data_IF_722116381748
#
_entry.id   IF_722116381748
#
_cell.length_a   1.000
_cell.length_b   1.000
_cell.length_c   1.000
_cell.angle_alpha   90.00
_cell.angle_beta   90.00
_cell.angle_gamma   90.00
#
_symmetry.space_group_name_H-M   'P 1'
#
loop_
_entity.id
_entity.type
_entity.pdbx_description
1 polymer ?
#
# COMPACT_ATOMS: atom_id res chain seq x y z
N UNK A 1 -21.18 10.05 -20.44
CA UNK A 1 -20.86 10.26 -18.52
C UNK A 1 -19.64 11.11 -18.49
N UNK A 2 -19.77 12.24 -17.33
CA UNK A 2 -18.43 12.27 -16.50
C UNK A 2 -17.62 11.44 -16.14
N UNK A 3 -16.56 11.76 -16.06
CA UNK A 3 -15.66 10.69 -15.56
C UNK A 3 -15.76 11.19 -14.13
N UNK A 4 -15.98 10.64 -12.82
CA UNK A 4 -15.69 10.69 -11.69
C UNK A 4 -14.45 10.32 -11.07
N UNK A 5 -13.53 11.18 -10.60
CA UNK A 5 -11.86 10.61 -9.95
C UNK A 5 -12.32 9.61 -8.82
N UNK A 6 -11.44 8.61 -8.83
CA UNK A 6 -11.26 7.66 -7.80
C UNK A 6 -11.54 8.71 -6.39
N UNK A 7 -10.88 9.50 -5.86
CA UNK A 7 -11.01 10.79 -4.92
C UNK A 7 -12.61 10.99 -4.89
N UNK A 8 -13.34 10.80 -5.80
CA UNK A 8 -14.87 11.27 -5.22
C UNK A 8 -15.69 10.20 -5.52
N UNK A 9 -15.67 8.88 -6.15
CA UNK A 9 -16.04 7.82 -5.60
C UNK A 9 -15.68 7.07 -4.42
N UNK A 10 -14.32 7.16 -3.90
CA UNK A 10 -14.09 6.52 -3.14
C UNK A 10 -14.98 7.12 -1.55
N UNK A 11 -15.30 8.62 -1.73
CA UNK A 11 -16.10 9.75 -0.73
C UNK A 11 -17.53 9.22 -1.01
N UNK A 12 -18.00 9.14 -2.28
CA UNK A 12 -19.82 9.10 -2.85
C UNK A 12 -19.72 7.45 -1.98
N UNK A 13 -18.84 5.97 -2.41
CA UNK A 13 -19.60 4.81 -1.46
C UNK A 13 -19.87 5.07 0.09
N UNK A 14 -19.19 5.93 0.52
CA UNK A 14 -18.88 5.78 2.23
C UNK A 14 -20.06 6.89 2.26
N UNK A 15 -20.87 7.75 1.66
CA UNK A 15 -21.74 8.91 1.70
C UNK A 15 -22.62 7.58 1.52
N UNK A 16 -23.54 6.69 0.05
CA UNK A 16 -24.07 5.66 -0.11
C UNK A 16 -24.22 4.74 1.32
N UNK A 17 -23.53 4.22 1.84
CA UNK A 17 -23.03 3.79 2.68
C UNK A 17 -24.37 4.29 4.17
N UNK A 18 -23.93 5.53 4.38
CA UNK A 18 -24.85 5.95 5.44
C UNK A 18 -25.73 6.58 5.12
N UNK A 19 -25.80 7.28 3.79
CA UNK A 19 -27.10 8.12 3.79
C UNK A 19 -28.18 7.48 2.57
N UNK A 20 -27.84 6.33 2.29
CA UNK A 20 -28.99 5.41 1.82
C UNK A 20 -29.35 3.87 2.15
N UNK A 21 -27.92 3.38 3.01
CA UNK A 21 -27.68 1.94 3.45
C UNK A 21 -27.08 1.40 2.51
N UNK A 22 -26.62 1.66 1.43
CA UNK A 22 -26.67 0.55 0.13
C UNK A 22 -24.84 0.55 0.20
N UNK A 23 -24.30 -0.49 -0.21
CA UNK A 23 -23.25 -0.69 -0.35
C UNK A 23 -23.41 -0.70 -2.39
N UNK A 24 -22.50 0.62 -3.20
CA UNK A 24 -23.11 0.36 -4.33
C UNK A 24 -21.37 0.14 -5.16
N UNK A 25 -21.14 -1.08 -5.53
CA UNK A 25 -19.76 -1.34 -6.01
C UNK A 25 -19.90 -0.98 -7.67
N UNK A 26 -20.57 -0.49 -8.20
CA UNK A 26 -20.68 0.15 -9.28
C UNK A 26 -19.84 1.45 -9.62
N UNK A 27 -19.56 1.84 -8.16
CA UNK A 27 -18.35 2.80 -7.95
C UNK A 27 -17.02 2.20 -8.57
N UNK A 28 -15.89 2.69 -8.76
CA UNK A 28 -14.70 2.54 -9.46
C UNK A 28 -13.43 2.47 -8.34
N UNK A 29 -13.00 1.50 -7.91
CA UNK A 29 -11.82 1.20 -7.18
C UNK A 29 -11.97 0.30 -5.83
N UNK A 30 -11.14 -0.10 -5.10
CA UNK A 30 -11.57 -0.88 -3.92
C UNK A 30 -11.91 -0.16 -2.43
N UNK A 31 -12.73 -0.67 -2.28
CA UNK A 31 -13.66 0.49 -1.49
C UNK A 31 -13.58 -0.19 0.03
N UNK A 32 -12.26 -1.19 0.38
CA UNK A 32 -12.26 -1.55 1.95
C UNK A 32 -12.17 -0.19 2.86
N UNK A 33 -11.03 0.88 2.22
CA UNK A 33 -11.07 2.48 2.78
C UNK A 33 -12.24 3.16 3.04
N UNK A 34 -12.88 2.88 1.94
CA UNK A 34 -14.12 3.47 2.12
C UNK A 34 -15.52 3.36 2.94
N UNK A 35 -15.67 1.94 3.31
CA UNK A 35 -15.68 1.14 4.59
C UNK A 35 -15.24 1.31 5.95
N UNK A 36 -13.94 1.85 6.11
CA UNK A 36 -13.41 2.29 7.51
C UNK A 36 -13.73 3.61 7.20
N UNK A 37 -14.49 4.77 6.45
CA UNK A 37 -14.23 5.95 6.74
C UNK A 37 -15.96 6.08 7.15
N UNK A 38 -16.57 5.30 6.98
CA UNK A 38 -18.01 5.46 7.20
C UNK A 38 -18.61 5.77 8.79
N UNK A 39 -17.70 5.16 9.68
CA UNK A 39 -17.68 5.51 11.28
C UNK A 39 -17.38 7.21 11.53
N UNK A 40 -16.53 7.48 10.26
CA UNK A 40 -15.86 9.23 10.51
C UNK A 40 -16.59 10.06 10.00
N UNK A 41 -16.92 9.69 8.87
CA UNK A 41 -18.16 10.30 8.30
C UNK A 41 -19.91 10.66 9.15
N UNK A 42 -19.94 9.24 9.50
CA UNK A 42 -21.20 9.25 10.83
C UNK A 42 -21.32 10.22 12.03
N UNK A 43 -20.39 10.68 12.32
CA UNK A 43 -19.68 11.51 13.43
C UNK A 43 -19.12 12.85 13.00
N UNK A 44 -19.21 12.86 11.63
CA UNK A 44 -18.27 14.30 11.28
C UNK A 44 -19.65 15.05 10.11
N UNK A 45 -20.25 13.87 9.59
CA UNK A 45 -20.59 15.02 8.02
C UNK A 45 -20.19 15.16 7.36
N UNK A 46 -18.45 15.45 7.76
CA UNK A 46 -17.86 15.97 6.61
C UNK A 46 -17.79 15.49 5.36
N UNK A 47 -17.57 16.63 4.60
CA UNK A 47 -17.01 16.24 2.95
C UNK A 47 -15.26 15.70 2.94
N UNK A 48 -14.86 15.62 3.88
CA UNK A 48 -13.15 15.07 4.25
C UNK A 48 -13.27 13.65 5.05
N UNK A 49 -14.12 13.29 5.04
CA UNK A 49 -13.94 12.22 5.77
C UNK A 49 -13.00 10.91 5.86
N UNK A 50 -13.19 10.88 4.27
CA UNK A 50 -12.08 9.96 3.70
C UNK A 50 -10.50 10.13 3.89
N UNK A 51 -10.55 11.99 3.64
CA UNK A 51 -9.11 12.39 3.99
C UNK A 51 -8.90 12.62 5.72
N UNK A 52 -9.34 12.43 6.27
CA UNK A 52 -9.39 12.57 8.11
C UNK A 52 -9.28 10.81 8.11
N UNK A 53 -10.26 9.84 7.89
CA UNK A 53 -9.49 8.64 7.53
C UNK A 53 -8.15 8.22 7.27
N UNK A 54 -7.75 8.64 6.75
CA UNK A 54 -6.58 8.78 5.36
C UNK A 54 -5.53 9.09 6.23
N UNK A 55 -5.48 10.01 6.88
CA UNK A 55 -4.53 10.78 8.02
C UNK A 55 -4.38 9.78 9.33
N UNK A 56 -5.66 9.37 10.05
CA UNK A 56 -6.14 8.51 11.03
C UNK A 56 -4.72 6.88 10.71
N UNK A 57 -5.18 6.83 9.79
CA UNK A 57 -4.51 5.44 9.28
C UNK A 57 -3.00 5.66 8.64
N UNK A 58 -2.56 6.77 8.30
CA UNK A 58 -1.29 7.06 8.12
C UNK A 58 -0.62 7.33 9.78
N UNK A 59 -1.26 7.85 10.73
CA UNK A 59 -0.74 7.85 12.11
C UNK A 59 -0.63 6.76 12.53
N UNK A 60 -1.54 6.13 12.71
CA UNK A 60 -1.25 4.33 12.88
C UNK A 60 -0.43 3.98 12.45
N UNK A 61 -0.37 3.75 10.89
CA UNK A 61 1.11 2.76 10.33
C UNK A 61 2.48 3.60 10.38
N UNK A 62 2.35 4.66 10.81
CA UNK A 62 3.60 5.08 11.36
C UNK A 62 4.36 4.80 13.01
N UNK A 63 3.18 4.52 13.43
CA UNK A 63 3.04 4.05 15.17
C UNK A 63 3.04 2.40 14.48
N UNK A 64 2.86 1.25 14.16
CA UNK A 64 2.97 0.06 13.78
C UNK A 64 4.32 -0.17 13.41
N UNK A 65 5.13 0.98 12.13
CA UNK A 65 5.94 0.66 11.87
C UNK A 65 7.16 0.74 12.76
N UNK A 66 6.88 1.58 13.75
CA UNK A 66 8.10 2.02 15.07
C UNK A 66 7.98 0.50 15.93
N UNK A 67 6.76 0.08 16.20
CA UNK A 67 6.69 -0.86 16.85
C UNK A 67 7.11 -2.51 15.92
N UNK A 68 6.91 -2.55 14.87
CA UNK A 68 7.61 -3.61 14.34
C UNK A 68 8.95 -3.73 14.09
N UNK A 69 9.22 -2.53 13.61
CA UNK A 69 11.09 -2.42 13.36
C UNK A 69 11.80 -2.72 15.36
N UNK A 70 11.24 -1.78 16.39
CA UNK A 70 11.62 -2.40 17.55
C UNK A 70 11.36 -3.86 18.34
N UNK A 71 10.28 -4.21 17.35
CA UNK A 71 10.34 -6.18 17.81
C UNK A 71 11.86 -6.71 17.37
N UNK A 72 11.53 -6.05 15.88
CA UNK A 72 12.35 -7.15 14.89
C UNK A 72 13.89 -6.75 15.47
N UNK A 73 14.58 -5.64 15.83
CA UNK A 73 15.84 -5.14 16.02
C UNK A 73 16.01 -4.76 17.89
N UNK A 74 15.54 -3.05 17.68
CA UNK A 74 16.08 -2.33 18.79
C UNK A 74 14.87 -1.05 18.74
N UNK A 75 15.06 -0.48 19.68
CA UNK A 75 14.17 0.69 19.58
C UNK A 75 14.85 1.90 18.82
N UNK A 76 16.07 1.72 19.06
CA UNK A 76 16.44 3.10 17.32
C UNK A 76 16.06 2.88 16.27
N UNK A 77 15.93 1.38 15.70
CA UNK A 77 15.65 0.97 14.38
C UNK A 77 14.29 1.26 14.08
N UNK A 78 13.47 1.05 15.57
CA UNK A 78 12.05 1.24 15.46
C UNK A 78 11.95 3.02 14.87
N UNK A 79 12.79 3.84 15.87
CA UNK A 79 12.76 5.42 15.74
C UNK A 79 12.65 5.92 14.19
N UNK A 80 14.09 5.26 14.00
CA UNK A 80 14.41 4.88 12.11
C UNK A 80 13.39 4.93 10.93
N UNK A 81 12.86 3.73 11.28
CA UNK A 81 11.67 2.86 10.99
C UNK A 81 10.70 4.26 10.67
N UNK A 82 9.79 4.91 11.70
CA UNK A 82 8.80 5.71 11.71
C UNK A 82 9.04 6.77 10.94
N UNK A 83 10.34 7.42 11.33
CA UNK A 83 10.49 8.66 10.86
C UNK A 83 11.05 8.49 9.34
N UNK A 84 11.72 8.17 8.59
CA UNK A 84 12.05 7.44 7.15
C UNK A 84 10.01 6.78 6.63
N UNK A 85 9.91 6.41 7.22
CA UNK A 85 8.16 6.35 6.76
C UNK A 85 7.47 7.03 6.60
N UNK A 86 7.36 8.30 7.49
CA UNK A 86 6.45 9.27 7.79
C UNK A 86 7.53 10.80 6.82
N UNK A 87 8.12 10.82 6.60
CA UNK A 87 8.68 11.65 5.69
C UNK A 87 8.72 11.30 4.43
N UNK A 88 7.54 10.18 3.79
CA UNK A 88 7.20 10.01 2.75
C UNK A 88 6.37 10.94 1.87
N UNK A 89 6.91 11.92 1.02
CA UNK A 89 5.72 12.48 0.45
C UNK A 89 4.67 12.13 -0.24
N UNK A 90 4.76 10.99 -0.62
CA UNK A 90 3.42 10.12 -0.92
C UNK A 90 2.09 10.42 -0.63
N UNK A 91 2.38 10.04 0.68
CA UNK A 91 1.44 10.16 2.11
C UNK A 91 0.67 10.93 1.96
N UNK A 92 1.14 12.44 1.84
CA UNK A 92 0.60 13.88 2.11
C UNK A 92 -0.57 14.12 1.08
N UNK A 93 0.67 13.92 -0.18
CA UNK A 93 -0.10 13.82 -1.24
C UNK A 93 -1.65 13.15 -1.37
N UNK A 94 -1.59 11.86 -1.06
CA UNK A 94 -2.51 10.86 -1.45
C UNK A 94 -4.02 11.21 -0.58
N UNK A 95 -3.04 11.59 1.15
CA UNK A 95 -4.31 12.46 1.89
C UNK A 95 -5.04 13.53 1.78
N UNK A 96 -4.06 14.71 1.05
CA UNK A 96 -5.08 15.79 0.83
C UNK A 96 -6.06 15.41 -0.70
N UNK A 97 -5.29 14.32 -1.43
CA UNK A 97 -5.95 14.10 -2.76
C UNK A 97 -7.38 13.31 -2.07
N UNK A 98 -7.30 12.95 -1.27
CA UNK A 98 -8.63 11.67 -0.42
C UNK A 98 -8.29 10.66 -1.38
N UNK A 99 -7.08 9.78 -1.51
CA UNK A 99 -6.72 8.58 -2.03
C UNK A 99 -6.69 7.49 -1.33
N UNK A 100 -6.32 5.98 -1.07
CA UNK A 100 -6.62 5.11 -0.65
C UNK A 100 -4.95 4.52 0.13
N UNK A 101 -4.01 5.48 -0.51
CA UNK A 101 -2.35 4.78 -0.65
C UNK A 101 -2.32 4.58 0.85
N UNK A 102 -2.89 5.48 2.28
CA UNK A 102 -2.48 5.52 3.59
C UNK A 102 -3.21 4.14 4.07
N UNK A 103 -4.50 3.49 3.58
CA UNK A 103 -4.71 2.76 3.99
C UNK A 103 -4.18 1.19 3.88
N UNK A 104 -3.75 1.21 2.57
CA UNK A 104 -2.89 -0.10 2.15
C UNK A 104 -1.33 0.18 2.95
N UNK A 105 -0.93 1.24 3.13
CA UNK A 105 0.06 1.59 3.86
C UNK A 105 0.14 0.61 5.46
N UNK A 106 -0.81 1.05 6.16
CA UNK A 106 -1.44 0.55 7.38
C UNK A 106 -2.07 -0.82 7.24
N UNK A 107 -2.70 -1.33 6.43
CA UNK A 107 -2.94 -2.70 5.96
C UNK A 107 -1.76 -3.53 6.00
N UNK A 108 -0.54 -2.86 5.53
CA UNK A 108 0.74 -3.79 5.25
C UNK A 108 1.49 -3.66 6.38
N UNK A 109 1.68 -2.72 6.93
CA UNK A 109 2.56 -2.85 8.10
C UNK A 109 1.79 -3.11 9.28
N UNK A 110 0.16 -3.30 9.43
CA UNK A 110 -0.56 -4.17 10.47
C UNK A 110 -0.14 -5.61 9.88
N UNK A 111 -0.25 -5.74 8.93
CA UNK A 111 -0.10 -7.49 8.56
C UNK A 111 1.85 -7.84 8.88
N UNK A 112 2.57 -6.68 8.64
CA UNK A 112 4.05 -7.08 9.33
C UNK A 112 4.09 -7.41 10.58
N UNK A 113 3.36 -6.42 11.55
CA UNK A 113 3.49 -6.17 12.90
C UNK A 113 2.77 -7.69 13.45
N UNK A 114 1.75 -8.53 13.02
CA UNK A 114 0.93 -9.17 13.38
C UNK A 114 1.78 -10.29 13.11
N UNK A 115 2.68 -10.24 11.97
CA UNK A 115 3.61 -11.59 11.88
C UNK A 115 4.33 -11.60 13.12
N UNK A 116 5.21 -10.67 13.37
CA UNK A 116 6.35 -10.22 14.24
C UNK A 116 6.01 -10.57 15.39
N UNK A 117 4.60 -10.33 16.16
CA UNK A 117 3.88 -10.64 17.52
C UNK A 117 3.06 -12.05 16.91
N UNK A 118 3.39 -13.02 16.05
CA UNK A 118 2.97 -14.00 15.72
C UNK A 118 1.76 -14.36 16.51
N UNK A 119 0.44 -13.58 15.90
CA UNK A 119 -0.74 -13.10 16.42
C UNK A 119 -1.58 -13.84 15.39
N UNK A 120 -2.91 -14.65 16.04
CA UNK A 120 -3.59 -15.91 15.21
C UNK A 120 -4.35 -14.98 14.51
N UNK A 121 -4.81 -13.47 14.50
CA UNK A 121 -5.29 -12.73 13.51
C UNK A 121 -4.85 -12.22 12.44
N UNK A 122 -3.23 -12.79 12.07
CA UNK A 122 -2.96 -12.05 11.02
C UNK A 122 -3.80 -12.90 9.68
N UNK A 123 -4.11 -14.02 9.51
CA UNK A 123 -4.80 -14.35 8.59
C UNK A 123 -6.55 -13.48 8.16
N UNK A 124 -6.76 -13.00 9.15
CA UNK A 124 -8.15 -12.40 8.88
C UNK A 124 -7.97 -10.71 8.24
N UNK A 125 -6.82 -10.25 9.27
CA UNK A 125 -5.65 -9.00 8.95
C UNK A 125 -5.82 -9.06 7.16
N UNK A 126 -4.95 -10.29 6.85
CA UNK A 126 -4.75 -10.46 5.80
C UNK A 126 -5.52 -10.55 4.26
N UNK A 127 -6.81 -11.20 4.94
CA UNK A 127 -7.68 -11.05 3.77
C UNK A 127 -8.57 -10.12 3.60
N UNK A 128 -8.79 -9.26 4.77
CA UNK A 128 -9.47 -7.76 4.95
C UNK A 128 -8.49 -6.80 4.17
N UNK A 129 -7.40 -7.16 4.44
CA UNK A 129 -6.68 -5.99 3.66
C UNK A 129 -6.77 -5.96 2.25
N UNK A 130 -7.08 -7.70 1.43
CA UNK A 130 -7.39 -7.73 0.10
C UNK A 130 -8.31 -6.14 -0.62
N UNK A 131 -9.31 -6.11 0.26
CA UNK A 131 -10.56 -5.28 0.19
C UNK A 131 -10.27 -3.71 0.24
N UNK A 132 -8.98 -3.41 0.59
CA UNK A 132 -8.36 -2.31 0.54
C UNK A 132 -7.52 -1.77 -0.45
N UNK A 133 -6.94 -3.12 -1.52
CA UNK A 133 -6.44 -3.33 -2.76
C UNK A 133 -6.03 -4.77 -2.97
N UNK A 134 -5.79 -5.64 -4.26
CA UNK A 134 -5.46 -6.87 -4.50
C UNK A 134 -4.16 -7.08 -4.31
N UNK A 135 -3.30 -6.38 -4.56
CA UNK A 135 -1.75 -6.07 -4.55
C UNK A 135 -0.87 -6.29 -3.00
N UNK A 136 -2.30 -6.32 -2.03
CA UNK A 136 -1.89 -7.05 -0.25
C UNK A 136 -1.51 -8.16 -0.70
N UNK A 137 -1.99 -8.85 -1.60
CA UNK A 137 -1.75 -10.35 -2.11
C UNK A 137 -0.07 -10.72 -1.86
N UNK A 138 0.97 -9.58 -2.23
CA UNK A 138 2.01 -10.09 -1.86
C UNK A 138 2.47 -9.89 -0.03
N UNK A 139 1.54 -10.00 0.76
CA UNK A 139 1.64 -10.47 2.17
C UNK A 139 1.54 -11.51 2.39
N UNK A 140 1.03 -12.29 1.66
CA UNK A 140 0.53 -13.49 1.36
C UNK A 140 1.67 -14.99 2.11
N UNK A 141 3.15 -14.69 1.54
CA UNK A 141 3.64 -15.23 2.53
C UNK A 141 3.85 -14.90 3.98
N UNK A 142 3.75 -13.68 4.35
CA UNK A 142 3.48 -14.07 6.00
C UNK A 142 2.36 -14.89 6.42
N UNK A 143 1.10 -15.42 6.03
CA UNK A 143 0.26 -16.05 6.60
C UNK A 143 0.89 -17.58 6.52
N UNK A 144 1.15 -18.12 5.23
CA UNK A 144 1.82 -19.38 5.32
C UNK A 144 2.63 -19.72 5.98
N UNK A 145 3.89 -19.14 6.30
CA UNK A 145 4.85 -18.68 6.97
C UNK A 145 4.48 -18.67 8.64
N UNK A 146 3.51 -18.72 8.67
CA UNK A 146 3.34 -18.16 10.00
C UNK A 146 3.48 -19.10 11.33
N UNK A 147 4.48 -19.08 11.90
CA UNK A 147 4.91 -20.07 12.88
C UNK A 147 3.79 -20.45 13.77
N UNK A 148 3.07 -20.67 14.32
CA UNK A 148 2.15 -20.71 15.22
C UNK A 148 0.46 -20.93 14.81
N UNK A 149 0.21 -22.07 14.21
CA UNK A 149 -0.92 -22.41 13.84
C UNK A 149 -1.69 -23.33 14.98
N UNK A 150 -3.08 -22.92 15.35
CA UNK A 150 -3.98 -23.36 15.84
C UNK A 150 -5.51 -23.40 16.00
N UNK A 151 -6.12 -23.45 16.23
CA UNK A 151 -8.03 -23.43 16.18
C UNK A 151 -8.66 -22.07 15.89
N UNK A 152 -7.69 -21.37 16.40
CA UNK A 152 -7.93 -19.61 16.16
C UNK A 152 -7.67 -19.01 15.25
N UNK A 153 -6.51 -19.86 14.33
CA UNK A 153 -5.38 -19.26 12.92
C UNK A 153 -6.41 -19.70 12.21
N UNK A 154 -6.93 -20.74 12.10
CA UNK A 154 -7.60 -21.43 11.02
C UNK A 154 -9.54 -20.90 10.98
N UNK A 155 -9.90 -20.24 12.65
CA UNK A 155 -10.84 -19.37 12.21
C UNK A 155 -10.98 -18.32 11.95
N UNK A 156 -9.80 -17.49 12.26
CA UNK A 156 -9.31 -16.39 11.46
C UNK A 156 -9.26 -16.36 9.74
N UNK A 157 -8.81 -17.88 9.57
CA UNK A 157 -8.64 -17.58 7.98
C UNK A 157 -10.27 -17.92 7.32
N UNK A 158 -11.03 -19.04 8.20
CA UNK A 158 -12.22 -18.90 7.92
C UNK A 158 -13.14 -17.82 7.45
N UNK A 159 -13.11 -17.06 8.72
CA UNK A 159 -13.47 -15.61 9.07
C UNK A 159 -13.39 -15.05 7.52
N UNK A 160 -12.13 -14.90 7.68
CA UNK A 160 -11.39 -13.51 6.73
C UNK A 160 -11.65 -13.94 5.08
N UNK A 161 -11.54 -14.98 4.61
CA UNK A 161 -12.29 -15.55 3.30
C UNK A 161 -14.00 -15.77 3.56
N UNK A 162 -14.25 -15.53 4.40
CA UNK A 162 -15.97 -14.83 4.56
C UNK A 162 -16.17 -13.59 3.92
N UNK A 163 -15.46 -13.01 4.88
CA UNK A 163 -15.66 -11.39 5.00
C UNK A 163 -15.68 -10.67 2.98
N UNK A 164 -14.16 -11.66 2.77
CA UNK A 164 -13.42 -11.36 1.09
C UNK A 164 -14.65 -11.90 0.16
N UNK A 165 -14.99 -12.72 0.74
CA UNK A 165 -16.22 -13.99 -0.34
C UNK A 165 -17.76 -12.92 -0.19
N UNK A 166 -18.26 -12.53 0.84
CA UNK A 166 -18.98 -11.49 1.00
C UNK A 166 -18.83 -10.00 -0.26
N UNK A 167 -17.69 -9.82 0.32
CA UNK A 167 -17.26 -8.35 -0.62
C UNK A 167 -17.13 -8.73 -2.12
N UNK A 168 -16.12 -9.70 -2.40
CA UNK A 168 -16.89 -9.97 -3.95
C UNK A 168 -18.05 -10.71 -4.37
N UNK A 169 -18.85 -11.33 -3.84
CA UNK A 169 -19.91 -11.60 -3.96
C UNK A 169 -21.15 -10.52 -4.40
N UNK A 170 -20.89 -9.30 -3.15
CA UNK A 170 -21.30 -7.80 -3.66
C UNK A 170 -20.92 -7.26 -4.73
N UNK A 171 -19.97 -6.92 -4.82
CA UNK A 171 -19.06 -6.09 -6.46
C UNK A 171 -19.07 -6.84 -7.57
N UNK A 172 -20.05 -8.37 -7.55
CA UNK A 172 -20.23 -9.67 -8.62
C UNK A 172 -21.50 -8.95 -8.87
N UNK A 173 -22.43 -8.66 -7.80
CA UNK A 173 -23.87 -8.76 -8.06
C UNK A 173 -24.32 -7.69 -8.87
N UNK A 174 -22.86 -6.29 -8.16
CA UNK A 174 -23.61 -4.73 -8.72
C UNK A 174 -23.03 -5.03 -10.20
N UNK A 175 -21.95 -5.26 -10.21
CA UNK A 175 -21.55 -4.83 -11.24
C UNK A 175 -21.02 -5.79 -12.14
N UNK A 176 -21.41 -7.19 -12.13
CA UNK A 176 -20.80 -7.88 -13.05
C UNK A 176 -19.22 -8.70 -12.83
N UNK A 177 -18.69 -7.88 -12.19
CA UNK A 177 -17.03 -7.90 -11.75
C UNK A 177 -16.57 -7.92 -10.38
N UNK A 178 -15.38 -8.97 -10.27
CA UNK A 178 -15.00 -9.11 -8.84
C UNK A 178 -14.23 -8.01 -8.47
N UNK A 179 -13.67 -6.88 -9.47
CA UNK A 179 -13.47 -5.69 -9.07
C UNK A 179 -13.93 -5.04 -10.29
N UNK A 180 -13.99 -3.91 -9.80
CA UNK A 180 -14.80 -2.72 -10.78
C UNK A 180 -13.36 -1.56 -10.35
N UNK A 181 -11.98 -1.77 -11.55
CA UNK A 181 -11.17 -1.39 -11.25
C UNK A 181 -11.03 -0.05 -13.11
N UNK A 182 -10.82 1.25 -12.54
CA UNK A 182 -11.22 2.03 -13.59
C UNK A 182 -9.72 1.55 -14.82
N UNK A 183 -9.93 0.59 -16.13
CA UNK A 183 -8.70 0.93 -16.81
C UNK A 183 -8.65 2.49 -17.63
N UNK A 184 -7.76 3.27 -16.33
CA UNK A 184 -8.21 4.69 -17.32
C UNK A 184 -6.98 4.84 -18.26
N UNK A 185 -6.78 4.84 -19.37
CA UNK A 185 -6.05 5.66 -20.59
C UNK A 185 -4.69 4.88 -21.01
N UNK A 186 -4.49 3.29 -21.18
CA UNK A 186 -3.98 2.89 -22.50
C UNK A 186 -5.02 2.02 -23.03
N UNK A 187 -4.65 1.70 -24.16
CA UNK A 187 -5.42 1.13 -24.85
C UNK A 187 -5.93 -0.88 -24.96
N UNK A 188 -5.73 -0.87 -23.82
CA UNK A 188 -5.60 -1.98 -23.58
C UNK A 188 -6.96 -1.76 -21.98
N UNK A 189 -8.38 -2.09 -23.15
CA UNK A 189 -9.51 -2.67 -22.57
C UNK A 189 -9.25 -4.40 -22.80
N UNK A 190 -8.40 -4.56 -22.04
CA UNK A 190 -8.03 -6.27 -22.13
C UNK A 190 -8.85 -6.55 -20.95
N UNK A 191 -9.81 -7.71 -21.38
CA UNK A 191 -10.56 -8.78 -20.49
C UNK A 191 -9.03 -9.28 -20.25
N UNK A 192 -8.96 -9.87 -18.73
CA UNK A 192 -8.13 -10.52 -18.69
C UNK A 192 -7.40 -11.81 -19.76
N UNK A 193 -7.72 -11.91 -20.04
CA UNK A 193 -7.44 -12.68 -21.36
C UNK A 193 -6.82 -12.06 -22.49
N UNK A 194 -6.65 -10.50 -22.86
CA UNK A 194 -5.62 -10.03 -23.85
C UNK A 194 -4.17 -9.29 -22.46
N UNK A 195 -4.49 -9.07 -21.54
CA UNK A 195 -3.13 -9.22 -20.32
C UNK A 195 -2.12 -10.14 -20.71
N UNK A 196 -2.63 -11.15 -21.30
CA UNK A 196 -1.47 -12.10 -21.55
C UNK A 196 -1.04 -12.57 -22.87
N UNK A 197 -1.32 -11.46 -23.57
CA UNK A 197 -0.26 -11.22 -25.30
C UNK A 197 1.14 -10.45 -24.81
N UNK A 198 1.74 -10.76 -23.48
CA UNK A 198 2.60 -10.60 -23.29
C UNK A 198 3.96 -10.40 -24.04
N UNK A 199 4.44 -8.79 -25.16
CA UNK A 199 5.48 -9.38 -25.17
C UNK A 199 6.57 -9.31 -24.32
N UNK A 200 8.02 -9.77 -24.72
CA UNK A 200 8.88 -9.64 -23.59
C UNK A 200 9.39 -8.63 -23.46
N UNK A 201 9.05 -7.56 -24.20
CA UNK A 201 9.28 -5.94 -24.15
C UNK A 201 8.48 -5.11 -23.05
N UNK A 202 7.46 -5.65 -22.59
CA UNK A 202 6.51 -5.20 -21.81
C UNK A 202 7.04 -5.15 -20.31
N UNK A 203 7.34 -6.79 -20.11
CA UNK A 203 8.21 -6.84 -18.62
C UNK A 203 9.22 -6.57 -18.57
N UNK A 204 9.93 -5.95 -19.24
CA UNK A 204 10.98 -5.30 -19.40
C UNK A 204 10.79 -3.63 -18.99
N UNK A 205 10.14 -3.34 -19.97
CA UNK A 205 9.76 -1.74 -19.96
C UNK A 205 9.79 -1.51 -18.16
N UNK A 206 8.58 -2.61 -17.72
CA UNK A 206 8.22 -2.42 -16.51
C UNK A 206 9.17 -3.07 -15.01
N UNK A 207 10.13 -3.54 -15.38
CA UNK A 207 11.28 -3.75 -14.55
C UNK A 207 12.29 -2.12 -14.95
N UNK A 208 12.14 -1.65 -15.83
CA UNK A 208 13.03 -0.44 -15.83
C UNK A 208 12.15 0.51 -15.48
N UNK A 209 11.03 0.61 -15.39
CA UNK A 209 10.03 1.09 -15.07
C UNK A 209 10.35 1.32 -12.97
N UNK A 210 10.17 0.02 -12.53
CA UNK A 210 10.12 -0.21 -11.50
C UNK A 210 11.41 0.74 -10.70
N UNK A 211 12.57 0.38 -11.59
CA UNK A 211 14.29 1.25 -11.40
C UNK A 211 13.63 2.67 -11.51
N UNK A 212 12.88 3.00 -12.56
CA UNK A 212 13.44 4.74 -12.64
C UNK A 212 11.93 4.80 -11.39
N UNK A 213 11.41 4.95 -11.09
CA UNK A 213 10.48 5.02 -10.04
C UNK A 213 10.81 4.80 -8.65
N UNK A 214 12.22 4.02 -8.27
CA UNK A 214 12.67 3.94 -7.33
C UNK A 214 13.79 4.94 -7.59
N UNK A 215 14.44 5.40 -8.57
CA UNK A 215 15.46 6.27 -8.93
C UNK A 215 14.74 7.44 -9.12
N UNK A 216 15.15 8.53 -8.57
CA UNK A 216 14.88 10.00 -8.89
C UNK A 216 15.42 10.21 -10.52
N UNK A 217 14.20 10.37 -11.46
CA UNK A 217 14.27 10.94 -12.73
C UNK A 217 13.49 12.06 -11.92
N UNK A 218 14.99 13.06 -12.39
CA UNK A 218 14.71 14.52 -12.44
C UNK A 218 14.67 14.83 -14.14
N UNK A 219 12.74 14.35 -14.38
CA UNK A 219 12.68 15.15 -16.32
C UNK A 219 12.55 16.96 -15.56
N UNK A 220 13.40 17.64 -16.48
CA UNK A 220 13.30 19.35 -16.34
C UNK A 220 12.69 19.65 -17.61
N UNK A 221 11.88 19.03 -18.41
CA UNK A 221 11.41 19.53 -19.70
C UNK A 221 9.91 19.53 -19.52
N UNK A 222 9.48 18.59 -18.70
CA UNK A 222 8.24 18.53 -18.48
C UNK A 222 8.23 18.69 -16.63
N UNK A 223 7.07 19.77 -16.32
CA UNK A 223 6.96 20.02 -14.26
C UNK A 223 7.66 18.80 -13.34
N UNK A 224 8.40 18.69 -13.07
CA UNK A 224 9.14 17.73 -12.54
C UNK A 224 8.22 16.59 -11.54
N UNK A 225 7.90 15.34 -12.48
CA UNK A 225 7.71 14.61 -12.18
C UNK A 225 8.28 13.79 -10.79
N UNK A 226 8.49 14.15 -9.56
CA UNK A 226 9.07 13.07 -8.51
C UNK A 226 8.21 11.98 -8.21
N UNK A 227 8.55 10.75 -9.23
CA UNK A 227 8.18 9.67 -8.54
C UNK A 227 8.42 9.18 -7.59
N UNK A 228 9.50 9.19 -6.52
CA UNK A 228 10.59 8.60 -5.87
C UNK A 228 9.12 9.00 -4.40
N UNK A 229 9.02 7.55 -3.89
CA UNK A 229 8.16 7.32 -2.48
C UNK A 229 8.87 6.96 -1.43
N UNK A 230 10.67 6.85 -1.45
CA UNK A 230 11.09 6.18 -0.88
C UNK A 230 12.64 6.82 -1.29
N UNK A 231 13.39 7.37 -0.09
CA UNK A 231 14.88 7.60 -0.62
C UNK A 231 15.08 6.53 -1.58
N UNK A 232 15.89 6.18 -2.71
CA UNK A 232 16.32 5.27 -3.44
C UNK A 232 17.31 4.27 -2.46
N UNK A 233 17.91 5.21 -1.77
CA UNK A 233 19.06 4.67 -0.99
C UNK A 233 18.53 3.60 -0.22
N UNK A 234 17.17 3.72 1.06
CA UNK A 234 16.82 3.39 1.67
C UNK A 234 15.94 1.99 0.76
N UNK A 235 15.74 2.44 -0.24
CA UNK A 235 15.05 0.63 -0.80
C UNK A 235 16.19 -0.15 -1.27
N UNK A 236 17.92 0.68 -2.00
CA UNK A 236 18.86 -0.13 -2.10
C UNK A 236 19.46 -0.93 -0.95
N UNK A 237 19.55 -0.21 0.14
CA UNK A 237 19.66 -0.98 1.62
C UNK A 237 18.85 -2.19 1.66
N UNK A 238 17.25 -1.60 2.15
CA UNK A 238 16.05 -2.46 2.48
C UNK A 238 16.50 -4.02 1.74
N UNK A 239 16.69 -3.65 -0.21
CA UNK A 239 16.83 -4.64 -0.40
C UNK A 239 18.07 -5.93 -0.16
N UNK A 240 19.11 -4.77 -0.42
CA UNK A 240 20.08 -6.22 0.61
C UNK A 240 20.10 -7.13 1.96
N UNK A 241 19.52 -5.71 3.11
CA UNK A 241 18.82 -6.41 4.04
C UNK A 241 18.10 -7.53 4.39
N UNK A 242 16.69 -7.70 3.41
CA UNK A 242 15.87 -8.46 3.41
C UNK A 242 16.52 -9.61 2.85
N UNK A 243 17.42 -9.71 1.82
CA UNK A 243 18.26 -11.18 1.55
C UNK A 243 19.15 -11.66 3.21
N UNK A 244 19.24 -10.70 3.43
CA UNK A 244 20.20 -10.78 4.78
C UNK A 244 19.40 -10.95 5.96
N UNK A 245 18.34 -10.79 6.57
CA UNK A 245 17.83 -11.10 7.48
C UNK A 245 17.36 -12.36 7.51
N UNK A 246 17.62 -13.24 6.52
CA UNK A 246 17.19 -14.91 6.60
C UNK A 246 16.14 -15.27 6.91
N UNK A 247 14.90 -14.10 7.22
CA UNK A 247 13.59 -13.96 7.27
C UNK A 247 12.95 -14.63 6.11
N UNK A 248 12.75 -15.99 6.03
CA UNK A 248 12.13 -16.91 4.46
C UNK A 248 10.89 -15.69 4.21
N UNK A 249 9.76 -15.51 5.23
CA UNK A 249 9.15 -14.99 5.28
C UNK A 249 8.90 -13.42 3.98
N UNK A 250 9.87 -12.72 4.71
CA UNK A 250 9.69 -10.95 4.45
C UNK A 250 10.61 -11.61 3.16
N UNK A 251 11.72 -12.62 2.99
CA UNK A 251 12.25 -12.45 1.57
C UNK A 251 10.64 -13.03 0.24
N UNK A 252 10.23 -13.95 0.45
CA UNK A 252 8.81 -14.15 -0.27
C UNK A 252 8.37 -13.07 -0.19
N UNK A 253 7.95 -12.38 0.15
CA UNK A 253 6.67 -11.18 -0.01
C UNK A 253 7.33 -10.29 -0.68
N UNK A 254 8.47 -9.83 -0.77
CA UNK A 254 9.51 -9.53 -1.19
C UNK A 254 9.46 -10.08 -3.00
N UNK A 255 9.71 -11.02 -3.02
CA UNK A 255 9.69 -11.67 -4.47
C UNK A 255 8.54 -11.28 -4.91
N UNK A 256 7.57 -11.77 -4.52
CA UNK A 256 5.69 -11.86 -4.94
C UNK A 256 5.85 -10.68 -5.12
N UNK A 257 6.14 -9.61 -4.15
CA UNK A 257 5.35 -8.15 -4.31
C UNK A 257 6.47 -8.14 -5.80
N UNK A 258 7.71 -7.95 -6.00
CA UNK A 258 8.38 -7.75 -6.93
C UNK A 258 7.58 -8.28 -8.63
N UNK A 259 7.40 -9.64 -7.82
CA UNK A 259 6.71 -10.37 -9.17
C UNK A 259 5.42 -9.41 -9.92
N UNK A 260 4.38 -9.56 -8.71
CA UNK A 260 3.20 -8.91 -9.15
C UNK A 260 3.22 -7.42 -10.18
N UNK A 261 4.44 -6.38 -9.34
CA UNK A 261 4.89 -5.11 -9.68
C UNK A 261 5.22 -5.69 -11.32
N UNK A 262 6.43 -6.56 -11.78
CA UNK A 262 6.25 -6.64 -12.86
C UNK A 262 5.30 -7.27 -14.29
N UNK A 263 4.33 -7.47 -13.24
CA UNK A 263 2.86 -7.80 -14.22
C UNK A 263 2.15 -6.35 -15.33
N UNK A 264 2.38 -6.60 -16.55
CA UNK A 264 1.62 -5.29 -17.24
C UNK A 264 0.70 -4.99 -16.41
N UNK A 265 -0.47 -5.37 -15.98
CA UNK A 265 -1.71 -4.92 -15.21
C UNK A 265 -1.11 -4.09 -13.89
N UNK A 266 0.14 -4.30 -13.69
CA UNK A 266 -0.03 -3.55 -11.85
C UNK A 266 1.35 -2.27 -11.98
N UNK A 267 1.65 -1.99 -13.04
CA UNK A 267 2.77 -0.78 -13.02
C UNK A 267 2.28 0.43 -12.29
N UNK A 268 1.31 0.33 -11.42
CA UNK A 268 1.59 1.92 -10.65
C UNK A 268 2.00 1.73 -9.37
N UNK A 269 3.15 2.41 -9.08
CA UNK A 269 4.20 2.88 -8.35
C UNK A 269 3.73 2.66 -6.58
N UNK A 270 2.24 3.05 -6.67
CA UNK A 270 1.08 2.34 -4.95
C UNK A 270 1.13 1.21 -4.97
N UNK A 271 1.50 0.63 -6.29
CA UNK A 271 1.17 -1.14 -5.81
C UNK A 271 2.33 -1.58 -5.36
N UNK A 272 3.77 -0.78 -5.25
CA UNK A 272 4.66 -1.68 -4.49
C UNK A 272 5.01 -1.15 -3.09
N UNK A 273 4.05 -0.47 -2.63
CA UNK A 273 3.57 -0.17 -1.01
C UNK A 273 3.85 -1.04 -0.06
N UNK A 274 3.64 -2.65 -0.26
CA UNK A 274 4.46 -3.39 0.68
C UNK A 274 5.74 -3.80 1.02
N UNK A 275 5.99 -4.00 -0.13
CA UNK A 275 7.27 -4.04 -0.73
C UNK A 275 8.15 -2.69 0.11
N UNK A 276 7.94 -1.35 -0.30
CA UNK A 276 8.48 -0.29 0.54
C UNK A 276 8.37 -0.41 2.30
N UNK A 277 7.54 -0.99 2.36
CA UNK A 277 7.25 -1.28 3.92
C UNK A 277 8.12 -2.28 4.17
N UNK A 278 8.22 -3.08 3.89
CA UNK A 278 9.31 -4.80 3.93
C UNK A 278 10.81 -4.10 3.99
N UNK A 279 11.23 -2.82 2.69
CA UNK A 279 12.45 -2.41 2.65
C UNK A 279 13.34 -1.60 4.11
N UNK A 280 11.93 -0.73 4.19
CA UNK A 280 12.13 0.35 5.48
C UNK A 280 12.28 -0.56 6.92
N UNK A 281 11.50 -1.56 7.23
CA UNK A 281 11.80 -2.24 8.33
C UNK A 281 13.09 -2.67 8.29
N UNK A 282 13.63 -3.09 6.84
CA UNK A 282 15.04 -4.15 6.90
C UNK A 282 15.92 -3.04 6.72
N UNK A 283 15.92 -1.98 5.99
CA UNK A 283 17.09 -0.64 6.15
C UNK A 283 17.43 -0.27 7.67
N UNK A 284 16.30 -0.13 8.31
CA UNK A 284 16.45 0.70 9.37
C UNK A 284 17.87 0.69 10.47
N UNK A 285 17.60 -0.93 11.00
CA UNK A 285 19.05 -1.10 11.68
C UNK A 285 20.49 -0.56 11.12
N UNK A 286 20.95 -0.94 10.04
CA UNK A 286 21.83 0.28 9.55
C UNK A 286 21.82 1.45 8.98
N UNK A 287 20.47 1.92 8.80
CA UNK A 287 20.61 3.56 8.52
C UNK A 287 20.61 3.99 9.82
N UNK A 288 20.23 3.47 11.29
CA UNK A 288 21.22 4.20 12.84
C UNK A 288 22.34 3.92 12.97
N UNK A 289 23.37 2.72 12.07
CA UNK A 289 24.45 2.58 12.43
C UNK A 289 25.29 3.87 11.75
N UNK A 290 24.99 4.47 10.74
CA UNK A 290 25.73 5.37 9.47
C UNK A 290 25.23 6.65 9.75
N UNK A 291 26.20 7.63 10.34
CA UNK A 291 25.54 9.21 10.12
C UNK A 291 24.67 9.46 8.88
N UNK A 292 25.76 9.12 8.04
CA UNK A 292 25.47 9.58 6.45
C UNK A 292 24.08 8.67 5.87
N UNK A 293 24.05 7.74 5.88
CA UNK A 293 22.78 7.50 5.50
C UNK A 293 21.35 8.04 6.52
N UNK A 294 21.32 8.28 7.39
CA UNK A 294 20.99 9.38 7.62
C UNK A 294 20.67 10.71 7.45
N UNK A 295 21.77 11.34 6.95
CA UNK A 295 21.93 12.60 6.75
C UNK A 295 21.46 12.43 5.22
N UNK A 296 21.86 11.72 4.05
CA UNK A 296 21.20 11.10 3.04
C UNK A 296 20.28 11.21 2.70
N UNK A 297 19.32 10.26 4.01
CA UNK A 297 17.80 9.18 3.67
C UNK A 297 16.96 10.95 3.76
N UNK A 298 17.16 11.70 5.27
CA UNK A 298 16.61 13.32 5.05
C UNK A 298 16.78 14.10 4.13
N UNK A 299 18.35 14.51 3.79
CA UNK A 299 18.65 15.34 2.29
C UNK A 299 17.17 15.00 0.66
N UNK A 300 17.86 13.23 0.93
CA UNK A 300 16.63 13.20 -0.49
C UNK A 300 15.41 13.80 0.27
N UNK A 301 14.67 13.48 0.72
CA UNK A 301 13.37 13.93 1.12
C UNK A 301 13.30 15.25 1.62
N UNK A 302 13.84 16.18 1.72
CA UNK A 302 13.78 17.69 1.79
C UNK A 302 13.18 18.17 0.44
N UNK A 303 13.80 17.50 -0.69
CA UNK A 303 13.55 18.42 -2.02
C UNK A 303 12.40 17.67 -2.24
N UNK A 304 11.77 16.72 -1.99
CA UNK A 304 10.41 16.40 -2.20
C UNK A 304 9.77 17.16 -0.90
N UNK A 305 9.67 17.78 -0.41
CA UNK A 305 8.98 18.50 0.70
C UNK A 305 8.88 20.16 -0.22
N UNK A 306 10.03 20.60 -0.96
CA UNK A 306 9.67 21.70 -1.31
C UNK A 306 8.94 21.66 -2.26
N UNK A 307 9.12 20.43 -3.40
CA UNK A 307 8.36 20.42 -4.61
C UNK A 307 6.72 20.22 -3.88
N UNK A 308 6.15 19.72 -2.79
CA UNK A 308 4.84 19.14 -2.32
C UNK A 308 4.26 21.47 -1.48
N UNK A 309 5.37 21.86 -1.45
CA UNK A 309 4.84 22.95 -0.53
C UNK A 309 4.42 24.20 -1.79
N UNK A 310 5.19 23.49 -2.92
CA UNK A 310 5.06 24.96 -4.30
C UNK A 310 3.46 23.91 -5.21
N UNK A 311 3.37 23.18 -4.62
CA UNK A 311 1.54 22.78 -5.18
C UNK A 311 0.70 22.84 -4.55
N UNK A 312 0.80 22.92 -3.19
CA UNK A 312 -0.27 23.55 -2.64
C UNK A 312 -0.63 25.28 -2.74
N UNK A 313 0.87 25.79 -3.04
CA UNK A 313 0.35 27.17 -3.37
C UNK A 313 0.32 27.64 -4.37
#
# INVERSE_FOLDING_TARGET
>A
MHQISDAAAYRLFTQKIVDEGVFDFSLVGCMGQSIVSTPVYLLTGSPYHYNITSAILFVLSVLLMFKTASLLYDRKAGIAAAVIFSTMPIFYEEIISGMSTPGIAFMAVLCLYLYVIESKLLPLCFWVSLTFKPFLFALFPLVILARKKGTFYYLSWACGLCLLGLYFYGSYLDSGKIYNVWSQGSGCGASLSQSITTSAGGYIKNMFRFVLDCVVVFDYTQWPVYRAIVSPIVVAVGCIEVVRLRQKAFLWCFALGFFLYILPTYSFIRYAMPLFCIAIIAASPLIVRSRDLILSTVVTTLPLWYFFIKKIS
#
